data_IF_351010167227
#
_entry.id   IF_351010167227
#
_cell.length_a   1.000
_cell.length_b   1.000
_cell.length_c   1.000
_cell.angle_alpha   90.00
_cell.angle_beta   90.00
_cell.angle_gamma   90.00
#
_symmetry.space_group_name_H-M   'P 1'
#
loop_
_entity.id
_entity.type
_entity.pdbx_description
1 polymer ?
#
# COMPACT_ATOMS: atom_id res chain seq x y z
N UNK A 1 -9.26 -11.28 11.53
CA UNK A 1 -8.05 -11.22 11.07
C UNK A 1 -7.15 -9.93 11.44
N UNK A 2 -6.60 -9.10 11.38
CA UNK A 2 -6.31 -7.74 11.30
C UNK A 2 -5.48 -7.20 9.88
N UNK A 3 -6.60 -6.32 9.56
CA UNK A 3 -6.65 -5.30 8.29
C UNK A 3 -5.54 -3.88 8.29
N UNK A 4 -4.65 -4.03 7.35
CA UNK A 4 -3.97 -2.96 7.44
C UNK A 4 -3.83 -2.38 6.44
N UNK A 5 -3.99 -0.82 5.99
CA UNK A 5 -4.08 0.07 5.29
C UNK A 5 -3.16 0.99 4.98
N UNK A 6 -2.22 0.60 3.68
CA UNK A 6 -0.74 1.79 3.48
C UNK A 6 -1.68 3.01 2.98
N UNK A 7 -1.34 3.94 3.33
CA UNK A 7 -1.63 5.38 2.23
C UNK A 7 -0.53 6.32 1.92
N UNK A 8 -0.64 7.05 0.56
CA UNK A 8 0.22 7.67 0.03
C UNK A 8 -0.69 8.84 -0.71
N UNK A 9 -0.25 9.61 -1.54
CA UNK A 9 -0.82 10.46 -2.24
C UNK A 9 -1.44 9.76 -3.63
N UNK A 10 -0.68 9.21 -4.02
CA UNK A 10 -1.08 8.65 -5.84
C UNK A 10 -1.12 7.25 -5.92
N UNK A 11 -0.38 6.82 -4.87
CA UNK A 11 -0.89 5.00 -4.42
C UNK A 11 0.17 4.40 -5.92
N UNK A 12 1.28 5.01 -6.56
CA UNK A 12 1.97 4.43 -7.57
C UNK A 12 3.29 4.12 -6.86
N UNK A 13 3.94 4.78 -5.86
CA UNK A 13 5.15 4.47 -5.50
C UNK A 13 5.20 4.37 -3.66
N UNK A 14 5.18 4.97 -3.00
CA UNK A 14 5.58 4.78 -1.24
C UNK A 14 4.59 3.75 -1.14
N UNK A 15 3.21 3.50 -1.34
CA UNK A 15 2.04 2.62 -0.16
C UNK A 15 1.95 1.63 -1.06
N UNK A 16 2.29 1.11 -2.51
CA UNK A 16 2.70 -0.28 -2.88
C UNK A 16 3.69 -0.51 -2.41
N UNK A 17 5.18 -0.12 -2.38
CA UNK A 17 6.65 -0.91 -1.22
C UNK A 17 6.03 -1.36 -0.35
N UNK A 18 5.57 -0.03 0.55
CA UNK A 18 5.16 -0.28 1.73
C UNK A 18 4.02 -1.74 1.89
N UNK A 19 3.16 -1.94 1.37
CA UNK A 19 2.27 -3.05 0.97
C UNK A 19 3.35 -4.07 1.24
N UNK A 20 3.55 -4.19 -0.32
CA UNK A 20 4.75 -5.61 -0.69
C UNK A 20 5.59 -6.02 0.40
N UNK A 21 6.72 -4.92 1.20
CA UNK A 21 7.02 -5.41 2.07
C UNK A 21 6.16 -5.91 3.64
N UNK A 22 5.33 -5.04 4.05
CA UNK A 22 4.46 -5.76 4.78
C UNK A 22 4.06 -7.34 4.89
N UNK A 23 3.76 -7.40 3.37
CA UNK A 23 3.27 -8.37 3.42
C UNK A 23 3.97 -9.55 3.33
N UNK A 24 5.59 -9.41 2.63
CA UNK A 24 6.57 -10.47 2.99
C UNK A 24 6.81 -10.73 4.87
N UNK A 25 6.63 -9.25 5.52
CA UNK A 25 7.38 -9.59 6.74
C UNK A 25 6.24 -10.56 7.37
N UNK A 26 5.00 -10.00 7.27
CA UNK A 26 3.86 -10.88 7.94
C UNK A 26 3.90 -12.18 7.91
N UNK A 27 4.23 -12.82 6.19
CA UNK A 27 4.32 -14.15 5.84
C UNK A 27 6.09 -14.47 6.78
N UNK A 28 7.10 -14.29 6.67
CA UNK A 28 8.43 -14.26 7.14
C UNK A 28 8.08 -14.72 9.03
N UNK A 29 7.44 -14.15 9.49
CA UNK A 29 6.56 -13.85 11.47
C UNK A 29 5.84 -14.85 11.48
N UNK A 30 4.83 -15.16 10.07
CA UNK A 30 3.85 -16.01 10.10
C UNK A 30 2.53 -15.58 10.79
N UNK A 31 2.50 -14.31 10.86
CA UNK A 31 1.48 -13.43 11.16
C UNK A 31 0.19 -13.41 10.50
N UNK A 32 -0.74 -13.32 11.03
CA UNK A 32 -2.50 -14.24 9.92
C UNK A 32 -2.84 -12.55 10.01
N UNK A 33 -2.51 -11.71 9.37
CA UNK A 33 -3.30 -10.28 9.20
C UNK A 33 -3.23 -9.97 7.62
N UNK A 34 -4.03 -9.03 7.16
CA UNK A 34 -4.02 -8.49 5.49
C UNK A 34 -3.65 -7.71 5.31
N UNK A 35 -3.11 -6.61 4.56
CA UNK A 35 -2.28 -5.67 4.13
C UNK A 35 -2.56 -5.18 2.72
N UNK A 36 -3.14 -4.36 2.29
CA UNK A 36 -3.99 -3.43 0.82
C UNK A 36 -2.67 -1.88 1.22
N UNK A 37 -2.54 -1.24 -0.26
CA UNK A 37 -2.72 0.30 -0.40
C UNK A 37 -3.73 0.90 -1.35
N UNK A 38 -3.82 2.14 -0.56
CA UNK A 38 -4.24 3.52 -1.34
C UNK A 38 -3.64 4.58 -2.06
N UNK A 39 -4.24 5.71 -2.01
CA UNK A 39 -4.03 7.08 -1.77
C UNK A 39 -4.81 7.64 -1.96
N UNK A 40 -4.56 9.13 -1.70
CA UNK A 40 -5.61 10.16 -1.69
C UNK A 40 -6.07 10.98 -2.95
N UNK A 41 -4.94 10.10 -3.86
CA UNK A 41 -5.34 10.98 -5.34
C UNK A 41 -5.80 10.67 -6.37
N UNK A 42 -6.93 10.54 -7.36
CA UNK A 42 -7.39 9.82 -8.02
C UNK A 42 -6.58 9.51 -9.31
N UNK A 43 -5.75 10.35 -9.75
CA UNK A 43 -5.06 10.82 -10.89
C UNK A 43 -4.25 9.62 -11.50
N UNK A 44 -3.84 8.33 -10.55
CA UNK A 44 -3.90 7.08 -11.15
C UNK A 44 -4.06 5.90 -11.06
N UNK A 45 -5.59 6.14 -11.07
CA UNK A 45 -6.42 5.27 -10.38
C UNK A 45 -6.24 3.87 -11.22
N UNK A 46 -6.01 2.60 -11.13
CA UNK A 46 -5.88 1.40 -12.30
C UNK A 46 -4.53 1.22 -12.78
N UNK A 47 -4.02 2.42 -12.51
CA UNK A 47 -2.11 2.32 -13.02
C UNK A 47 -1.20 1.45 -12.26
N UNK A 48 -0.55 0.45 -12.86
CA UNK A 48 0.61 -0.43 -11.74
C UNK A 48 1.55 0.89 -11.01
N UNK A 49 1.77 0.08 -10.29
CA UNK A 49 3.29 1.03 -9.49
C UNK A 49 4.09 1.50 -9.87
N UNK A 50 4.95 2.27 -10.22
CA UNK A 50 6.11 2.89 -10.49
C UNK A 50 6.99 1.88 -10.77
N UNK A 51 7.70 2.15 -11.96
CA UNK A 51 8.62 1.01 -12.62
C UNK A 51 10.00 0.80 -11.45
N UNK A 52 10.15 2.10 -11.16
CA UNK A 52 11.45 1.78 -10.58
C UNK A 52 11.10 1.29 -8.67
N UNK A 53 9.61 1.90 -8.59
CA UNK A 53 9.15 0.99 -7.45
C UNK A 53 9.09 -1.03 -7.50
N UNK A 54 8.73 -1.40 -8.91
CA UNK A 54 8.84 -2.02 -8.98
C UNK A 54 10.12 -3.14 -8.86
N UNK A 55 10.73 -2.40 -9.85
CA UNK A 55 12.63 -2.73 -9.94
C UNK A 55 13.12 -3.00 -8.30
N UNK A 56 13.16 -2.12 -7.46
CA UNK A 56 13.45 -1.81 -6.13
C UNK A 56 12.87 -2.75 -5.32
N UNK A 57 11.50 -3.59 -5.91
CA UNK A 57 10.78 -4.23 -4.65
C UNK A 57 11.45 -5.69 -5.23
N UNK A 58 11.59 -5.72 -6.56
CA UNK A 58 12.33 -7.02 -7.28
C UNK A 58 13.65 -7.87 -6.43
N UNK A 59 14.09 -6.27 -6.58
CA UNK A 59 15.88 -6.35 -6.00
C UNK A 59 15.77 -6.97 -4.82
N UNK A 60 14.58 -6.94 -3.91
CA UNK A 60 14.16 -7.18 -2.33
C UNK A 60 13.41 -9.06 -2.56
N UNK A 61 13.20 -9.43 -3.45
CA UNK A 61 12.62 -10.39 -3.58
C UNK A 61 11.09 -10.51 -3.29
N UNK A 62 10.61 -9.43 -3.57
CA UNK A 62 9.15 -8.58 -3.53
C UNK A 62 8.73 -8.14 -5.11
N UNK A 63 7.43 -8.78 -4.83
CA UNK A 63 6.65 -8.35 -6.45
C UNK A 63 5.22 -7.65 -6.17
N UNK A 64 5.46 -6.49 -6.58
CA UNK A 64 4.22 -5.56 -6.00
C UNK A 64 3.57 -4.84 -7.76
N UNK A 65 3.84 -6.03 -9.34
CA UNK A 65 3.66 -5.91 -9.71
C UNK A 65 2.33 -5.84 -10.32
N UNK A 66 1.86 -6.72 -9.34
CA UNK A 66 0.41 -7.33 -9.94
C UNK A 66 -0.49 -6.03 -8.98
N UNK A 67 -0.10 -5.12 -8.09
CA UNK A 67 -0.69 -3.82 -7.38
C UNK A 67 -1.54 -3.32 -8.18
N UNK A 68 -2.81 -2.52 -7.80
CA UNK A 68 -3.26 -1.46 -8.86
C UNK A 68 -3.56 -0.31 -8.19
N UNK A 69 -3.23 0.95 -8.69
CA UNK A 69 -3.89 2.37 -7.74
C UNK A 69 -5.04 2.06 -7.38
N UNK A 70 -5.87 2.69 -6.11
CA UNK A 70 -6.95 2.92 -6.22
C UNK A 70 -6.80 4.13 -5.23
N UNK A 71 -8.30 4.69 -4.77
CA UNK A 71 -8.27 5.95 -4.39
C UNK A 71 -8.69 5.64 -3.13
N UNK A 72 -8.43 6.13 -1.75
CA UNK A 72 -8.67 6.07 -0.36
C UNK A 72 -10.48 6.75 -0.41
N UNK A 73 -10.67 5.28 0.48
CA UNK A 73 -12.73 5.91 0.52
C UNK A 73 -12.72 6.06 1.94
N UNK A 74 -14.15 6.94 2.25
CA UNK A 74 -14.84 6.26 3.88
C UNK A 74 -14.29 5.32 4.25
N UNK A 75 -14.88 4.44 3.35
CA UNK A 75 -15.46 2.86 4.09
C UNK A 75 -13.94 2.13 3.94
N UNK A 76 -12.60 2.89 4.10
CA UNK A 76 -11.93 2.13 4.50
C UNK A 76 -10.98 2.08 5.89
N UNK A 77 -12.16 3.62 6.40
CA UNK A 77 -11.76 3.25 8.06
C UNK A 77 -12.70 2.45 8.47
N UNK A 78 -14.11 1.65 8.16
CA UNK A 78 -14.32 0.63 8.95
C UNK A 78 -13.90 -0.72 8.74
N UNK A 79 -13.05 -0.78 7.45
CA UNK A 79 -12.57 -1.86 7.08
C UNK A 79 -11.07 -2.34 7.61
N UNK A 80 -10.59 -1.15 7.85
CA UNK A 80 -9.01 -1.36 7.83
C UNK A 80 -9.29 -0.63 10.05
N UNK A 81 -8.09 -2.28 10.58
CA UNK A 81 -7.61 -1.84 12.36
C UNK A 81 -6.90 -0.53 11.87
N UNK A 82 -5.90 -1.02 11.16
CA UNK A 82 -4.75 0.30 11.50
C UNK A 82 -4.81 0.91 9.55
N UNK A 83 -4.65 2.48 9.95
CA UNK A 83 -4.14 2.99 8.62
C UNK A 83 -2.77 3.65 8.78
N UNK A 84 -1.43 3.51 8.18
CA UNK A 84 -0.82 4.16 8.00
C UNK A 84 -0.58 5.35 6.68
N UNK A 85 -0.14 6.20 7.03
CA UNK A 85 0.07 7.10 6.10
C UNK A 85 1.62 7.55 6.38
N UNK A 86 2.03 7.69 4.83
CA UNK A 86 3.34 7.88 4.73
C UNK A 86 4.28 9.47 4.46
N UNK A 87 3.18 10.10 4.98
CA UNK A 87 4.07 11.45 5.32
C UNK A 87 2.82 12.44 6.15
N UNK A 88 3.04 13.32 6.43
CA UNK A 88 2.07 14.34 7.73
C UNK A 88 0.91 15.47 6.73
N UNK A 89 1.23 15.11 5.06
CA UNK A 89 0.27 15.78 4.56
C UNK A 89 -0.87 15.06 4.52
N UNK A 90 -0.64 13.41 3.96
CA UNK A 90 -1.49 12.39 3.50
C UNK A 90 -1.83 12.38 4.86
N UNK A 91 -1.42 12.73 6.16
CA UNK A 91 -2.32 12.40 8.04
C UNK A 91 -3.26 13.74 7.45
N UNK A 92 -2.95 15.08 7.45
CA UNK A 92 -3.90 16.27 7.39
C UNK A 92 -5.22 16.21 6.08
N UNK A 93 -4.79 15.47 5.49
CA UNK A 93 -5.88 14.78 4.18
C UNK A 93 -7.16 14.37 4.37
#
# INVERSE_FOLDING_TARGET
MKKILMVCLGNICRSPLAEGIMRKKLNDFNINAEVDSCGFESFHTGDRPDQRGIEVAQKNGIDISGHRARLFRVADFEEFDYIFVMDQRNYAD
#
